data_IF_214832539907
#
_entry.id   IF_214832539907
#
_cell.length_a   1.000
_cell.length_b   1.000
_cell.length_c   1.000
_cell.angle_alpha   90.00
_cell.angle_beta   90.00
_cell.angle_gamma   90.00
#
_symmetry.space_group_name_H-M   'P 1'
#
loop_
_entity.id
_entity.type
_entity.pdbx_description
1 polymer ?
#
# COMPACT_ATOMS: atom_id res chain seq x y z
N UNK A 1 8.05 -2.09 5.13
CA UNK A 1 7.13 -0.85 4.98
C UNK A 1 7.75 0.13 3.88
N UNK A 2 6.62 -0.35 2.67
CA UNK A 2 6.89 0.38 1.46
C UNK A 2 7.21 2.11 2.10
N UNK A 3 8.25 2.94 1.98
CA UNK A 3 8.35 4.16 2.09
C UNK A 3 7.91 4.92 0.92
N UNK A 4 6.32 5.59 1.25
CA UNK A 4 6.43 6.83 -0.38
C UNK A 4 7.17 7.08 -0.57
N UNK A 5 7.97 8.19 0.25
CA UNK A 5 8.84 8.51 0.15
C UNK A 5 9.70 7.85 -1.13
N UNK A 6 9.94 6.49 -1.19
CA UNK A 6 10.41 5.93 -2.33
C UNK A 6 9.41 5.93 -3.91
N UNK A 7 8.38 6.33 -3.55
CA UNK A 7 7.51 6.27 -5.14
C UNK A 7 7.78 7.46 -5.43
N UNK A 8 7.38 8.77 -4.68
CA UNK A 8 7.91 10.08 -5.31
C UNK A 8 9.18 10.24 -5.66
N UNK A 9 10.51 9.46 -5.45
CA UNK A 9 12.00 9.25 -5.96
C UNK A 9 11.81 8.41 -7.25
N UNK A 10 10.94 7.45 -7.24
CA UNK A 10 11.00 6.55 -8.30
C UNK A 10 10.06 8.01 -9.66
N UNK A 11 9.05 8.10 -9.54
CA UNK A 11 8.16 9.24 -10.32
C UNK A 11 9.24 10.26 -11.22
N UNK A 12 10.03 10.91 -9.98
CA UNK A 12 11.01 11.78 -10.02
C UNK A 12 11.94 11.26 -10.82
N UNK A 13 12.60 9.72 -11.04
CA UNK A 13 13.73 9.55 -11.50
C UNK A 13 13.71 8.84 -12.61
N UNK A 14 12.17 8.62 -13.01
CA UNK A 14 12.21 7.93 -14.80
C UNK A 14 11.10 9.03 -15.36
N UNK A 15 10.82 10.49 -15.26
CA UNK A 15 9.92 11.02 -16.02
C UNK A 15 8.70 10.58 -16.41
N UNK A 16 7.97 9.56 -15.07
CA UNK A 16 7.08 8.70 -15.80
C UNK A 16 5.47 9.61 -15.61
N UNK A 17 4.71 9.15 -16.44
CA UNK A 17 3.53 10.01 -16.50
C UNK A 17 2.75 9.58 -15.18
N UNK A 18 1.75 11.14 -14.73
CA UNK A 18 0.62 10.17 -14.21
C UNK A 18 0.37 8.66 -14.32
N UNK A 19 -0.75 8.73 -15.83
CA UNK A 19 -1.06 7.40 -16.05
C UNK A 19 -0.35 6.39 -15.56
N UNK A 20 0.98 6.20 -15.94
CA UNK A 20 1.99 5.21 -15.87
C UNK A 20 1.98 4.70 -14.60
N UNK A 21 2.22 5.52 -13.70
CA UNK A 21 2.34 5.37 -12.25
C UNK A 21 1.21 4.81 -11.08
N UNK A 22 -0.23 5.10 -12.19
CA UNK A 22 -1.45 4.78 -11.45
C UNK A 22 -1.74 3.02 -12.52
N UNK A 23 -1.49 3.12 -13.42
CA UNK A 23 -1.59 1.99 -14.23
C UNK A 23 -0.59 0.73 -12.96
N UNK A 24 0.37 1.21 -12.87
CA UNK A 24 1.04 0.30 -11.82
C UNK A 24 0.74 0.01 -10.44
N UNK A 25 0.48 0.93 -10.26
CA UNK A 25 -0.55 0.98 -8.59
C UNK A 25 -1.37 -0.10 -8.50
N UNK A 26 -2.57 0.54 -9.38
CA UNK A 26 -3.22 -0.42 -9.98
C UNK A 26 -3.28 -2.12 -9.84
N UNK A 27 -2.40 -2.22 -10.76
CA UNK A 27 -1.72 -3.97 -10.70
C UNK A 27 -0.87 -4.05 -9.60
N UNK A 28 -0.28 -3.48 -9.06
CA UNK A 28 0.40 -3.75 -7.72
C UNK A 28 -0.56 -3.96 -6.57
N UNK A 29 -1.82 -3.28 -6.27
CA UNK A 29 -2.76 -3.08 -5.15
C UNK A 29 -4.16 -4.00 -5.40
N UNK A 30 -4.06 -5.05 -6.78
CA UNK A 30 -5.15 -6.02 -6.90
C UNK A 30 -3.93 -7.40 -6.73
N UNK A 31 -2.64 -7.29 -6.95
CA UNK A 31 -2.02 -8.20 -6.32
C UNK A 31 -1.82 -8.44 -4.84
N UNK A 32 -1.59 -7.13 -4.11
CA UNK A 32 -1.79 -6.91 -3.12
C UNK A 32 -3.11 -7.54 -2.10
N UNK A 33 -4.37 -6.74 -2.45
CA UNK A 33 -5.82 -7.35 -2.12
C UNK A 33 -5.47 -8.95 -2.11
N UNK A 34 -5.27 -9.40 -2.82
CA UNK A 34 -5.34 -10.87 -3.20
C UNK A 34 -4.03 -11.77 -2.19
N UNK A 35 -3.28 -11.42 -1.81
CA UNK A 35 -1.80 -11.61 -0.94
C UNK A 35 -2.48 -11.23 0.70
N UNK A 36 -3.46 -10.11 0.55
CA UNK A 36 -3.81 -9.68 1.74
C UNK A 36 -5.07 -11.05 2.65
N UNK A 37 -6.00 -10.83 1.85
CA UNK A 37 -7.42 -11.58 1.88
C UNK A 37 -6.44 -13.08 2.10
N UNK A 38 -5.47 -13.58 1.04
CA UNK A 38 -5.31 -15.13 1.26
C UNK A 38 -4.83 -15.14 2.76
N UNK A 39 -3.49 -14.22 3.00
CA UNK A 39 -3.09 -14.39 4.59
C UNK A 39 -3.96 -14.37 5.63
N UNK A 40 -5.03 -13.16 5.57
CA UNK A 40 -6.15 -13.26 6.77
C UNK A 40 -6.88 -14.35 6.72
N UNK A 41 -6.94 -15.30 5.80
CA UNK A 41 -7.57 -16.45 5.51
C UNK A 41 -6.70 -17.69 6.33
N UNK A 42 -6.04 -18.08 6.30
CA UNK A 42 -4.89 -18.18 6.61
C UNK A 42 -4.74 -18.39 8.40
N UNK A 43 -4.58 -17.17 8.37
CA UNK A 43 -4.83 -16.45 9.89
C UNK A 43 -5.78 -17.69 10.62
N UNK A 44 -6.79 -16.81 10.02
CA UNK A 44 -7.96 -17.27 10.60
C UNK A 44 -8.15 -19.01 10.94
N UNK A 45 -7.96 -19.79 9.37
CA UNK A 45 -7.85 -21.09 9.54
C UNK A 45 -7.10 -21.58 10.71
N UNK A 46 -5.82 -21.27 10.74
CA UNK A 46 -4.85 -21.23 11.97
C UNK A 46 -5.24 -21.34 13.20
N UNK A 47 -6.47 -20.36 13.13
CA UNK A 47 -6.75 -20.17 14.67
C UNK A 47 -7.87 -21.15 15.16
N UNK A 48 -8.74 -21.48 14.02
CA UNK A 48 -9.57 -22.52 14.42
C UNK A 48 -9.30 -23.53 14.29
N UNK A 49 -7.73 -24.18 14.20
CA UNK A 49 -7.16 -25.75 14.20
C UNK A 49 -6.87 -25.32 15.52
N UNK A 50 -6.00 -24.69 15.50
CA UNK A 50 -4.82 -24.15 16.96
C UNK A 50 -5.41 -23.91 18.18
N UNK A 51 -6.49 -22.91 18.26
CA UNK A 51 -6.51 -22.27 19.04
C UNK A 51 -8.56 -23.10 19.32
N UNK A 52 -8.91 -23.51 18.02
CA UNK A 52 -10.65 -23.81 18.65
C UNK A 52 -11.54 -22.85 18.56
N UNK A 53 -11.17 -21.39 17.73
CA UNK A 53 -11.54 -20.42 17.88
C UNK A 53 -13.05 -20.78 17.57
N UNK A 54 -13.51 -21.42 16.91
CA UNK A 54 -15.00 -21.22 16.37
C UNK A 54 -15.43 -22.06 17.56
N UNK A 55 -14.89 -23.37 17.94
CA UNK A 55 -16.13 -23.62 19.10
C UNK A 55 -16.07 -23.14 20.25
N UNK A 56 -15.16 -22.16 20.41
CA UNK A 56 -14.91 -20.91 21.69
C UNK A 56 -16.21 -20.25 21.83
N UNK A 57 -16.23 -19.43 20.15
CA UNK A 57 -17.43 -18.73 19.87
C UNK A 57 -18.76 -19.38 20.46
N UNK A 58 -18.85 -20.54 19.63
CA UNK A 58 -20.39 -21.59 20.35
C UNK A 58 -20.76 -21.46 21.61
N UNK A 59 -20.07 -21.33 22.29
CA UNK A 59 -20.45 -21.33 23.57
C UNK A 59 -20.60 -19.79 24.65
N UNK A 60 -20.55 -18.80 23.44
CA UNK A 60 -21.21 -17.52 23.59
C UNK A 60 -22.02 -17.02 22.89
N UNK A 61 -22.21 -17.69 21.81
CA UNK A 61 -23.10 -17.46 20.72
C UNK A 61 -23.80 -18.55 20.23
N UNK A 62 -25.19 -19.06 19.82
CA UNK A 62 -26.22 -19.96 19.33
C UNK A 62 -25.83 -19.65 17.62
N UNK A 63 -25.97 -18.93 16.86
CA UNK A 63 -25.78 -18.81 15.52
C UNK A 63 -24.09 -18.11 15.94
N UNK A 64 -23.10 -18.37 15.29
CA UNK A 64 -22.25 -17.93 15.44
C UNK A 64 -21.78 -17.33 14.10
N UNK A 65 -21.60 -15.65 14.10
CA UNK A 65 -21.06 -15.00 12.98
C UNK A 65 -20.25 -14.55 12.86
N UNK A 66 -19.49 -14.80 11.53
CA UNK A 66 -17.71 -14.40 11.77
C UNK A 66 -17.72 -13.40 10.57
N UNK A 67 -17.21 -12.06 10.91
CA UNK A 67 -17.10 -11.18 10.39
C UNK A 67 -15.29 -10.73 10.04
N UNK A 68 -15.08 -10.70 8.75
CA UNK A 68 -13.86 -10.45 7.89
C UNK A 68 -13.79 -8.95 8.09
N UNK A 69 -12.84 -8.16 8.63
CA UNK A 69 -12.38 -6.66 8.30
C UNK A 69 -11.05 -6.46 7.88
N UNK A 70 -10.99 -6.06 6.89
CA UNK A 70 -9.92 -5.37 6.22
C UNK A 70 -9.68 -3.84 6.56
N UNK A 71 -8.53 -3.68 6.62
CA UNK A 71 -8.06 -2.32 7.21
C UNK A 71 -7.16 -1.41 6.02
N UNK A 72 -7.79 -0.48 5.93
CA UNK A 72 -6.49 0.40 4.95
C UNK A 72 -6.14 1.43 5.55
N UNK A 73 -4.73 1.76 5.16
CA UNK A 73 -3.82 2.89 6.13
C UNK A 73 -3.47 3.55 4.91
N UNK A 74 -3.04 5.17 4.50
CA UNK A 74 -1.97 5.80 4.13
C UNK A 74 -3.03 6.52 2.53
N UNK A 75 -4.28 5.93 2.57
CA UNK A 75 -4.69 6.32 1.74
C UNK A 75 -4.53 8.01 1.21
N UNK A 76 -4.68 9.45 2.56
CA UNK A 76 -4.30 10.60 2.22
C UNK A 76 -2.90 10.51 1.55
N UNK A 77 -2.02 9.62 1.55
CA UNK A 77 -0.13 9.86 1.54
C UNK A 77 -0.73 9.78 0.22
N UNK A 78 -1.07 8.44 -0.37
CA UNK A 78 -1.18 8.22 -2.05
C UNK A 78 -1.66 9.37 -2.49
N UNK A 79 -3.06 10.07 -2.21
CA UNK A 79 -3.55 10.83 -2.82
C UNK A 79 -2.74 12.28 -2.90
N UNK A 80 -1.76 12.49 -2.01
CA UNK A 80 -1.11 13.80 -1.93
C UNK A 80 -0.10 13.17 -2.76
N UNK A 81 0.41 11.90 -2.99
CA UNK A 81 1.99 11.74 -3.82
C UNK A 81 1.49 11.59 -5.47
N UNK A 82 0.02 11.18 -5.61
CA UNK A 82 -0.17 11.31 -6.90
C UNK A 82 -0.64 13.07 -7.35
N UNK A 83 -1.39 13.42 -6.20
CA UNK A 83 -1.24 15.28 -6.69
C UNK A 83 -0.43 15.64 -6.63
N UNK A 84 0.56 15.42 -5.89
CA UNK A 84 2.34 16.18 -6.07
C UNK A 84 2.58 15.49 -7.99
N UNK A 85 3.04 13.86 -8.00
CA UNK A 85 3.11 13.68 -8.97
C UNK A 85 2.43 14.61 -10.37
N UNK A 86 1.35 15.11 -10.45
CA UNK A 86 0.61 15.74 -11.19
C UNK A 86 0.73 16.86 -11.59
N UNK A 87 0.69 17.76 -10.69
CA UNK A 87 1.16 19.14 -10.48
C UNK A 87 2.14 19.77 -10.29
N UNK A 88 3.44 19.03 -9.38
CA UNK A 88 4.30 19.36 -9.03
C UNK A 88 5.99 19.36 -10.23
N UNK A 89 6.73 20.12 -10.63
CA UNK A 89 7.75 20.08 -11.21
C UNK A 89 8.68 19.94 -10.58
N UNK A 90 9.62 18.55 -10.03
CA UNK A 90 10.53 18.03 -9.13
C UNK A 90 11.46 18.20 -9.72
N UNK A 91 12.97 18.63 -9.49
CA UNK A 91 14.39 18.41 -10.35
C UNK A 91 15.08 17.08 -9.13
N UNK A 92 15.36 16.16 -9.18
CA UNK A 92 15.86 15.78 -8.39
C UNK A 92 17.69 16.15 -8.59
N UNK A 93 18.17 16.22 -7.46
CA UNK A 93 19.81 16.88 -6.80
C UNK A 93 20.27 14.93 -6.42
N UNK A 94 21.44 15.15 -7.53
CA UNK A 94 22.08 13.26 -7.73
C UNK A 94 23.61 13.74 -7.04
N UNK A 95 24.05 12.68 -6.80
CA UNK A 95 25.64 12.65 -6.29
C UNK A 95 26.71 12.08 -7.51
N UNK A 96 27.78 11.94 -7.21
CA UNK A 96 28.85 11.57 -8.13
C UNK A 96 28.66 10.55 -8.89
N UNK A 97 27.24 9.32 -8.16
CA UNK A 97 27.57 8.41 -8.45
C UNK A 97 26.33 8.44 -9.08
N UNK A 98 25.29 9.84 -9.40
CA UNK A 98 24.12 9.56 -10.06
C UNK A 98 22.79 9.13 -8.85
N UNK A 99 23.26 9.05 -7.28
CA UNK A 99 22.40 8.39 -6.94
C UNK A 99 21.79 9.93 -6.33
N UNK A 100 20.41 9.38 -6.22
CA UNK A 100 19.43 10.93 -5.66
C UNK A 100 19.51 10.76 -4.17
N UNK A 101 20.33 12.20 -3.63
CA UNK A 101 20.20 12.88 -2.63
C UNK A 101 19.84 13.80 -1.62
N UNK A 102 18.67 14.20 -2.99
CA UNK A 102 17.85 15.52 -2.79
C UNK A 102 16.76 16.18 -3.99
N UNK A 103 15.86 16.62 -3.75
CA UNK A 103 15.19 17.25 -4.89
C UNK A 103 14.49 18.42 -4.18
N UNK A 104 14.48 19.68 -5.30
CA UNK A 104 13.96 20.62 -5.29
C UNK A 104 12.90 20.84 -6.06
N UNK A 105 11.51 21.66 -5.80
CA UNK A 105 10.13 21.94 -5.77
C UNK A 105 10.52 23.11 -6.80
N UNK A 106 9.63 23.12 -7.91
CA UNK A 106 10.05 24.26 -9.24
C UNK A 106 8.66 24.85 -9.63
N UNK A 107 8.04 25.65 -8.94
CA UNK A 107 7.30 26.31 -8.91
C UNK A 107 6.50 26.76 -7.90
N UNK A 108 5.62 27.87 -7.77
CA UNK A 108 4.56 27.61 -6.82
C UNK A 108 3.24 27.12 -6.68
#
# INVERSE_FOLDING_TARGET
>A
MFNVTTWLLVGALSNLTVDEVVEKFEAMMEWLAGLYVNTLNVIHYMHDKYCYERSQMALHDRDVKRYFATGIAGLSVVADSLSAIKYATVKAIRDENGIVIDYETIGD
#
